data_IF_348036710569
#
_entry.id   IF_348036710569
#
_cell.length_a   1.000
_cell.length_b   1.000
_cell.length_c   1.000
_cell.angle_alpha   90.00
_cell.angle_beta   90.00
_cell.angle_gamma   90.00
#
_symmetry.space_group_name_H-M   'P 1'
#
loop_
_entity.id
_entity.type
_entity.pdbx_description
1 polymer ?
#
# COMPACT_ATOMS: atom_id res chain seq x y z
N UNK A 1 -39.93 35.32 17.63
CA UNK A 1 -38.80 34.96 16.54
C UNK A 1 -37.21 34.69 16.66
N UNK A 2 -36.96 33.92 15.53
CA UNK A 2 -35.89 33.11 15.72
C UNK A 2 -35.61 31.72 16.78
N UNK A 3 -35.79 30.36 15.80
CA UNK A 3 -35.48 29.74 16.12
C UNK A 3 -34.31 29.47 15.32
N UNK A 4 -32.77 29.26 16.26
CA UNK A 4 -31.79 29.32 15.25
C UNK A 4 -31.33 27.74 14.76
N UNK A 5 -31.61 28.31 13.89
CA UNK A 5 -30.96 26.42 12.80
C UNK A 5 -29.63 26.12 13.28
N UNK A 6 -29.87 25.26 14.03
CA UNK A 6 -28.59 24.14 14.34
C UNK A 6 -28.37 23.84 13.19
N UNK A 7 -27.47 24.08 12.35
CA UNK A 7 -26.75 23.56 11.30
C UNK A 7 -26.34 22.31 11.53
N UNK A 8 -26.88 21.49 11.14
CA UNK A 8 -26.96 19.89 11.21
C UNK A 8 -25.33 19.87 10.09
N UNK A 9 -24.58 19.83 10.91
CA UNK A 9 -23.27 19.33 9.68
C UNK A 9 -23.75 17.97 9.34
N UNK A 10 -23.37 18.02 8.14
CA UNK A 10 -23.66 17.28 6.97
C UNK A 10 -22.38 16.35 7.43
N UNK A 11 -22.89 15.30 7.49
CA UNK A 11 -22.05 14.17 7.55
C UNK A 11 -21.21 14.14 6.86
N UNK A 12 -19.22 14.35 6.99
CA UNK A 12 -18.48 14.74 6.43
C UNK A 12 -18.30 14.02 5.25
N UNK A 13 -18.37 13.98 4.10
CA UNK A 13 -18.37 12.73 3.06
C UNK A 13 -17.15 11.95 2.55
N UNK A 14 -17.33 10.39 3.02
CA UNK A 14 -15.80 9.67 2.83
C UNK A 14 -15.22 9.70 1.20
N UNK A 15 -14.23 9.57 1.47
CA UNK A 15 -13.00 9.77 2.16
C UNK A 15 -12.45 11.18 2.94
N UNK A 16 -13.34 12.16 2.58
CA UNK A 16 -12.79 13.54 3.03
C UNK A 16 -13.11 13.84 4.18
N UNK A 17 -13.57 12.94 5.08
CA UNK A 17 -13.22 12.78 6.33
C UNK A 17 -12.46 12.40 7.53
N UNK A 18 -11.05 11.21 6.34
CA UNK A 18 -10.14 11.11 6.37
C UNK A 18 -9.11 11.85 7.27
N UNK A 19 -8.16 12.28 8.25
CA UNK A 19 -7.08 12.98 8.52
C UNK A 19 -6.12 13.32 7.62
N UNK A 20 -5.98 14.73 7.43
CA UNK A 20 -4.91 14.76 6.26
C UNK A 20 -3.15 14.37 6.39
N UNK A 21 -2.27 14.59 5.65
CA UNK A 21 -0.80 14.21 5.89
C UNK A 21 -0.11 14.58 7.17
N UNK A 22 -0.92 15.67 7.58
CA UNK A 22 -0.10 16.82 8.59
C UNK A 22 -0.37 16.18 9.72
N UNK A 23 -2.07 16.27 9.75
CA UNK A 23 -2.61 15.51 11.28
C UNK A 23 -2.01 14.51 11.43
N UNK A 24 -1.94 13.33 10.30
CA UNK A 24 -1.70 11.78 10.61
C UNK A 24 -0.37 12.03 11.05
N UNK A 25 1.02 12.67 10.78
CA UNK A 25 2.19 13.07 11.22
C UNK A 25 2.40 13.70 12.56
N UNK A 26 1.17 14.55 13.40
CA UNK A 26 1.17 15.56 14.30
C UNK A 26 0.58 13.84 15.35
N UNK A 27 -0.28 13.06 14.61
CA UNK A 27 -0.65 12.02 15.33
C UNK A 27 0.22 11.09 16.25
N UNK A 28 0.94 10.86 14.81
CA UNK A 28 2.33 9.44 15.07
C UNK A 28 3.20 9.85 15.82
N UNK A 29 3.35 11.48 15.63
CA UNK A 29 4.36 11.89 16.46
C UNK A 29 3.73 12.15 17.87
N UNK A 30 2.56 11.68 18.28
CA UNK A 30 2.34 12.42 19.69
C UNK A 30 1.39 13.69 19.83
N UNK A 31 1.93 14.19 18.97
CA UNK A 31 1.65 15.87 19.17
C UNK A 31 0.11 15.96 19.51
N UNK A 32 -0.55 15.19 18.93
CA UNK A 32 -2.33 15.25 18.39
C UNK A 32 -2.70 14.17 19.29
N UNK A 33 -4.20 14.36 19.97
CA UNK A 33 -5.15 12.96 20.00
C UNK A 33 -6.41 13.47 18.91
N UNK A 34 -6.70 12.22 18.69
CA UNK A 34 -7.85 12.23 17.99
C UNK A 34 -9.07 11.80 18.55
N UNK A 35 -10.13 12.77 18.60
CA UNK A 35 -11.59 12.48 19.01
C UNK A 35 -12.37 11.28 18.15
N UNK A 36 -12.24 10.51 17.32
CA UNK A 36 -12.49 9.99 16.49
C UNK A 36 -11.49 8.12 16.98
N UNK A 37 -12.25 7.22 17.37
CA UNK A 37 -11.37 6.09 17.40
C UNK A 37 -11.44 5.31 16.44
N UNK A 38 -10.13 4.94 16.18
CA UNK A 38 -9.77 4.55 14.45
C UNK A 38 -8.66 3.49 15.49
N UNK A 39 -9.09 2.25 15.28
CA UNK A 39 -8.47 0.74 15.84
C UNK A 39 -7.53 0.71 14.94
N UNK A 40 -8.03 0.79 13.64
CA UNK A 40 -6.47 -0.13 12.83
C UNK A 40 -5.42 0.67 12.56
N UNK A 41 -5.72 2.58 12.49
CA UNK A 41 -4.81 3.23 12.51
C UNK A 41 -3.98 3.16 13.97
N UNK A 42 -4.46 2.94 14.99
CA UNK A 42 -4.02 2.76 16.40
C UNK A 42 -2.98 1.21 16.34
N UNK A 43 -3.52 0.63 15.89
CA UNK A 43 -2.79 -0.73 16.06
C UNK A 43 -1.68 -0.35 14.65
N UNK A 44 -1.51 0.12 13.63
CA UNK A 44 -0.35 0.43 13.25
C UNK A 44 0.72 1.07 13.95
N UNK A 45 0.39 2.10 14.88
CA UNK A 45 0.70 3.14 15.34
C UNK A 45 1.75 2.33 16.12
N UNK A 46 1.16 1.22 16.89
CA UNK A 46 1.63 0.04 18.06
C UNK A 46 2.95 -0.70 17.54
N UNK A 47 2.87 -1.08 16.33
CA UNK A 47 3.63 -2.18 15.27
C UNK A 47 4.31 -1.35 14.49
N UNK A 48 4.84 -0.04 14.71
CA UNK A 48 6.00 0.52 13.65
C UNK A 48 7.21 -0.01 14.06
N UNK A 49 8.12 0.05 13.20
CA UNK A 49 9.30 -0.64 13.49
C UNK A 49 10.38 0.31 13.97
N UNK A 50 12.00 0.07 14.46
CA UNK A 50 12.44 1.34 14.97
C UNK A 50 12.76 2.05 13.90
N UNK A 51 13.30 1.55 12.70
CA UNK A 51 13.63 3.09 11.80
C UNK A 51 12.13 3.50 11.08
N UNK A 52 11.14 2.75 11.58
CA UNK A 52 9.85 3.94 11.45
C UNK A 52 9.73 4.81 12.40
N UNK A 53 9.90 4.30 13.05
CA UNK A 53 9.91 5.52 14.36
C UNK A 53 10.64 6.52 14.44
N UNK A 54 11.98 5.99 13.95
CA UNK A 54 13.68 7.23 14.00
C UNK A 54 13.03 7.92 13.10
N UNK A 55 12.17 7.82 11.36
CA UNK A 55 11.88 8.57 10.37
C UNK A 55 10.97 9.16 10.85
N UNK A 56 9.73 9.23 12.06
CA UNK A 56 8.61 9.94 12.38
C UNK A 56 9.62 11.03 13.34
N UNK A 57 10.87 10.61 13.89
CA UNK A 57 11.70 11.92 14.63
C UNK A 57 12.79 12.63 14.50
N UNK A 58 13.20 12.14 13.57
CA UNK A 58 14.37 12.81 12.60
C UNK A 58 14.37 13.42 11.24
N UNK A 59 14.14 14.76 11.48
CA UNK A 59 13.90 16.09 10.66
C UNK A 59 15.00 15.86 9.39
N UNK A 60 15.24 14.91 8.36
CA UNK A 60 15.49 15.00 7.14
C UNK A 60 16.07 13.52 6.61
N UNK A 61 16.72 13.05 7.49
CA UNK A 61 17.10 11.36 7.08
C UNK A 61 16.69 10.18 6.36
N UNK A 62 14.97 10.23 6.22
CA UNK A 62 14.34 9.35 5.60
C UNK A 62 13.12 10.17 5.56
N UNK A 63 12.50 11.17 4.72
CA UNK A 63 11.64 12.09 4.59
C UNK A 63 10.54 11.23 3.89
N UNK A 64 10.95 9.83 2.66
CA UNK A 64 10.33 9.17 2.19
C UNK A 64 9.68 8.37 2.79
N UNK A 65 10.43 7.70 3.91
CA UNK A 65 9.78 6.87 5.04
C UNK A 65 8.65 7.10 5.87
N UNK A 66 9.23 8.50 6.84
CA UNK A 66 8.34 9.20 7.41
C UNK A 66 7.06 9.43 6.62
N UNK A 67 6.97 10.15 5.06
CA UNK A 67 5.45 10.13 4.32
C UNK A 67 4.98 8.90 4.30
N UNK A 68 5.38 7.74 3.80
CA UNK A 68 5.18 6.92 3.37
C UNK A 68 4.63 6.40 4.94
N UNK A 69 4.77 6.24 6.29
CA UNK A 69 4.00 5.90 7.43
C UNK A 69 3.14 6.80 7.17
N UNK A 70 3.47 8.22 7.42
CA UNK A 70 1.61 8.40 7.30
C UNK A 70 0.74 8.41 6.25
N UNK A 71 1.41 7.60 5.02
CA UNK A 71 0.06 7.59 4.31
C UNK A 71 -0.53 6.22 4.27
N UNK A 72 0.64 5.03 5.29
CA UNK A 72 0.13 3.70 5.80
C UNK A 72 -1.22 4.37 6.99
N UNK A 73 -0.51 5.04 7.86
CA UNK A 73 -1.80 5.42 8.63
C UNK A 73 -3.14 6.34 7.94
N UNK A 74 -2.96 7.03 7.39
CA UNK A 74 -4.19 7.68 6.49
C UNK A 74 -5.08 6.48 5.99
N UNK A 75 -4.36 5.07 5.24
CA UNK A 75 -5.20 4.22 4.40
C UNK A 75 -5.82 3.60 5.57
N UNK A 76 -4.97 3.07 6.90
CA UNK A 76 -6.01 2.18 8.03
C UNK A 76 -6.86 3.23 8.90
N UNK A 77 -6.84 4.52 8.85
CA UNK A 77 -7.81 5.84 9.03
C UNK A 77 -9.21 5.34 7.96
N UNK A 78 -8.75 5.31 6.74
CA UNK A 78 -10.01 5.46 5.87
C UNK A 78 -10.71 4.26 5.65
N UNK A 79 -9.94 3.13 6.16
CA UNK A 79 -10.90 1.57 6.29
C UNK A 79 -11.46 1.93 7.96
N UNK A 80 -10.82 2.71 8.78
CA UNK A 80 -11.75 2.56 10.06
C UNK A 80 -13.00 3.39 9.86
N UNK A 81 -13.22 4.50 8.60
CA UNK A 81 -13.85 5.21 8.77
C UNK A 81 -15.42 4.59 7.21
N UNK A 82 -14.59 3.72 6.79
CA UNK A 82 -15.54 3.26 5.60
C UNK A 82 -16.60 2.92 6.27
N UNK A 83 -16.88 2.13 7.10
CA UNK A 83 -18.37 1.56 7.63
C UNK A 83 -19.09 2.68 8.00
N UNK A 84 -19.07 3.64 8.59
CA UNK A 84 -19.81 4.79 9.00
C UNK A 84 -20.17 5.34 7.43
N UNK A 85 -19.49 5.53 6.64
CA UNK A 85 -19.68 6.54 5.36
C UNK A 85 -21.04 6.50 4.67
N UNK A 86 -22.20 5.46 5.53
CA UNK A 86 -23.16 5.47 5.11
C UNK A 86 -23.37 5.45 3.60
N UNK A 87 -22.17 5.13 2.56
CA UNK A 87 -22.34 5.21 1.18
C UNK A 87 -22.20 6.22 0.14
N UNK A 88 -21.78 7.21 1.04
CA UNK A 88 -21.40 8.46 0.34
C UNK A 88 -19.95 8.80 0.29
N UNK A 89 -19.46 8.49 -0.93
CA UNK A 89 -18.30 8.43 -1.78
C UNK A 89 -18.12 9.93 -2.36
N UNK A 90 -16.91 10.47 -1.37
CA UNK A 90 -16.38 12.04 -2.37
C UNK A 90 -15.00 11.34 -3.61
N UNK A 91 -15.41 10.78 -4.48
CA UNK A 91 -14.54 10.31 -5.34
C UNK A 91 -12.94 11.32 -5.84
N UNK A 92 -13.37 12.73 -5.96
CA UNK A 92 -12.27 13.63 -6.10
C UNK A 92 -10.96 13.11 -4.60
N UNK A 93 -12.02 13.10 -3.33
CA UNK A 93 -11.18 12.61 -1.85
C UNK A 93 -10.57 11.41 -1.90
N UNK A 94 -11.08 10.42 -2.47
CA UNK A 94 -10.31 9.06 -2.80
C UNK A 94 -9.41 9.12 -4.19
N UNK A 95 -9.57 9.83 -4.94
CA UNK A 95 -8.50 9.76 -5.74
C UNK A 95 -7.43 10.60 -5.48
N UNK A 96 -7.43 11.76 -4.58
CA UNK A 96 -6.42 12.19 -3.97
C UNK A 96 -5.62 11.02 -3.06
N UNK A 97 -6.28 10.66 -2.55
CA UNK A 97 -5.81 9.62 -1.35
C UNK A 97 -5.33 8.49 -1.97
N UNK A 98 -5.39 7.79 -3.42
CA UNK A 98 -4.55 6.88 -4.08
C UNK A 98 -3.29 7.70 -4.83
N UNK A 99 -3.61 9.08 -5.03
CA UNK A 99 -2.48 9.24 -5.94
C UNK A 99 -1.15 9.95 -4.76
N UNK A 100 -1.69 10.07 -3.22
CA UNK A 100 -0.86 10.48 -2.29
C UNK A 100 0.21 8.51 -2.08
N UNK A 101 -0.61 7.88 -2.36
CA UNK A 101 -0.19 6.51 -2.39
C UNK A 101 1.34 5.81 -3.05
N UNK A 102 0.47 6.49 -4.55
CA UNK A 102 1.59 6.48 -6.03
C UNK A 102 2.60 7.36 -5.36
N UNK A 103 2.61 8.53 -5.30
CA UNK A 103 3.52 9.38 -5.19
C UNK A 103 4.18 8.06 -3.64
N UNK A 104 4.12 8.38 -2.49
CA UNK A 104 4.80 7.64 -1.25
C UNK A 104 5.72 6.29 -2.06
N UNK A 105 5.20 5.71 -3.07
CA UNK A 105 5.64 4.35 -3.48
C UNK A 105 6.58 4.68 -3.96
N UNK A 106 6.91 5.80 -5.22
CA UNK A 106 7.23 6.99 -5.79
C UNK A 106 8.86 7.20 -5.36
N UNK A 107 8.27 8.00 -3.92
CA UNK A 107 9.57 8.55 -3.04
C UNK A 107 10.26 7.02 -2.41
N UNK A 108 9.45 6.38 -2.06
CA UNK A 108 10.21 5.17 -1.24
C UNK A 108 11.51 4.66 -2.11
N UNK A 109 10.71 4.37 -3.76
CA UNK A 109 11.72 3.62 -4.43
C UNK A 109 12.96 4.33 -5.22
N UNK A 110 12.63 5.66 -5.27
CA UNK A 110 13.76 6.78 -5.68
C UNK A 110 14.68 7.06 -4.07
N UNK A 111 14.01 6.66 -3.13
CA UNK A 111 14.92 7.11 -1.75
C UNK A 111 16.00 6.72 -1.90
N UNK A 112 17.41 7.00 -1.71
CA UNK A 112 18.77 6.65 -1.25
C UNK A 112 18.77 6.18 0.50
N UNK A 113 18.56 5.46 0.69
CA UNK A 113 18.84 5.41 2.33
C UNK A 113 19.98 5.74 2.93
N UNK A 114 20.01 6.00 3.89
CA UNK A 114 21.56 6.36 4.75
C UNK A 114 22.47 5.20 5.37
N UNK A 115 21.83 4.31 5.49
CA UNK A 115 22.26 3.32 6.08
C UNK A 115 21.64 1.91 5.38
N UNK A 116 21.77 0.33 6.04
CA UNK A 116 21.52 -0.57 5.22
C UNK A 116 20.33 -1.40 6.11
N UNK A 117 19.88 -0.46 7.08
CA UNK A 117 18.60 -1.05 8.11
C UNK A 117 17.70 -0.26 7.58
N UNK A 118 18.25 1.27 7.22
CA UNK A 118 17.05 1.90 6.56
C UNK A 118 16.84 1.78 4.89
N UNK A 119 17.39 1.18 4.47
CA UNK A 119 16.96 0.60 3.11
C UNK A 119 16.08 -0.46 3.11
N UNK A 120 16.27 -1.43 4.16
CA UNK A 120 15.74 -2.77 4.13
C UNK A 120 14.38 -2.25 4.81
N UNK A 121 14.12 -1.33 5.66
CA UNK A 121 13.08 -0.26 6.35
C UNK A 121 12.63 0.03 5.38
N UNK A 122 12.96 0.69 4.13
CA UNK A 122 12.08 1.17 3.27
C UNK A 122 11.20 0.18 1.94
N UNK A 123 12.43 -1.07 1.87
CA UNK A 123 11.63 -2.09 0.77
C UNK A 123 10.71 -2.42 1.64
N UNK A 124 10.85 -2.95 2.99
CA UNK A 124 9.69 -3.72 3.56
C UNK A 124 8.30 -3.08 3.71
N UNK A 125 8.40 -1.37 4.12
CA UNK A 125 7.40 0.01 3.82
C UNK A 125 6.92 -0.17 2.46
N UNK A 126 7.87 -0.25 1.79
CA UNK A 126 7.28 -0.22 -0.04
C UNK A 126 6.60 -1.79 -0.17
N UNK A 127 6.55 -2.54 0.12
CA UNK A 127 5.69 -3.81 -0.15
C UNK A 127 4.86 -3.78 0.52
N UNK A 128 4.60 -3.22 1.71
CA UNK A 128 3.69 -3.51 2.89
C UNK A 128 2.12 -2.41 2.41
N UNK A 129 2.83 -1.03 1.80
CA UNK A 129 1.97 0.01 0.99
C UNK A 129 1.72 -0.68 -0.11
N UNK A 130 1.82 -1.31 -0.65
CA UNK A 130 2.16 -1.65 -1.98
C UNK A 130 0.54 -2.78 -1.62
N UNK A 131 0.41 -3.82 -0.37
CA UNK A 131 -0.34 -4.63 -0.02
C UNK A 131 -1.56 -3.80 1.00
N UNK A 132 -0.66 -3.50 1.35
CA UNK A 132 -2.08 -2.50 1.96
C UNK A 132 -3.06 -1.12 1.17
N UNK A 133 -2.70 -1.05 -0.21
CA UNK A 133 -3.58 -0.25 -1.12
C UNK A 133 -3.93 -1.42 -1.92
N UNK A 134 -3.84 -2.76 -1.65
CA UNK A 134 -4.34 -3.32 -2.81
C UNK A 134 -5.92 -3.52 -2.27
N UNK A 135 -5.30 -4.01 -0.11
CA UNK A 135 -6.26 -5.01 -0.06
C UNK A 135 -7.66 -3.54 1.16
N UNK A 136 -7.30 -2.14 0.51
CA UNK A 136 -7.98 -1.06 0.73
C UNK A 136 -8.88 -0.82 -0.72
N UNK A 137 -7.99 -1.58 -1.87
CA UNK A 137 -8.67 -1.38 -2.88
C UNK A 137 -9.94 -2.11 -3.04
N UNK A 138 -9.50 -3.31 -2.62
CA UNK A 138 -10.65 -4.43 -2.60
C UNK A 138 -11.67 -4.30 -1.27
N UNK A 139 -11.39 -3.41 -0.62
CA UNK A 139 -12.19 -3.26 0.83
C UNK A 139 -13.45 -2.31 0.19
N UNK A 140 -12.85 -1.29 -0.27
CA UNK A 140 -13.72 -0.17 -1.16
C UNK A 140 -14.58 -0.75 -1.59
N UNK A 141 -14.57 -1.43 -3.03
CA UNK A 141 -15.30 -2.82 -3.75
C UNK A 141 -16.27 -3.36 -3.01
N UNK A 142 -15.75 -3.74 -2.05
CA UNK A 142 -16.74 -4.80 -1.19
C UNK A 142 -17.94 -4.06 -0.70
N UNK A 143 -17.50 -2.48 -0.32
CA UNK A 143 -18.10 -2.08 0.41
C UNK A 143 -19.59 -1.27 0.00
N UNK A 144 -18.54 -0.83 -1.33
CA UNK A 144 -19.76 -0.36 -2.41
C UNK A 144 -20.95 -1.84 -3.36
N UNK A 145 -20.51 -2.69 -2.92
CA UNK A 145 -21.29 -3.92 -3.77
C UNK A 145 -22.27 -4.32 -2.01
N UNK A 146 -21.89 -3.91 -1.25
CA UNK A 146 -22.99 -4.30 0.07
C UNK A 146 -24.09 -3.65 -0.04
N UNK A 147 -23.67 -2.16 -0.79
CA UNK A 147 -24.98 -0.89 0.04
C UNK A 147 -26.07 -1.13 -1.41
N UNK A 148 -25.12 -2.20 -2.45
CA UNK A 148 -26.51 -2.26 -3.72
C UNK A 148 -27.21 -3.17 -3.28
N UNK A 149 -27.15 -4.04 -2.39
CA UNK A 149 -28.16 -4.87 -2.22
C UNK A 149 -29.80 -4.13 -1.33
N UNK A 150 -30.50 -4.35 -1.76
CA UNK A 150 -31.98 -3.91 -1.34
C UNK A 150 -32.16 -4.69 -0.01
N UNK A 151 -32.16 -3.62 1.21
CA UNK A 151 -32.96 -3.95 2.27
C UNK A 151 -34.27 -4.43 1.93
N UNK A 152 -33.77 -6.38 2.43
CA UNK A 152 -35.20 -6.65 2.28
C UNK A 152 -36.03 -6.03 3.46
N UNK A 153 -37.23 -5.69 3.65
CA UNK A 153 -37.99 -5.25 4.08
C UNK A 153 -38.23 -6.22 5.15
N UNK A 154 -38.23 -6.13 6.93
CA UNK A 154 -38.96 -7.15 7.42
C UNK A 154 -40.19 -6.89 7.07
N UNK A 155 -40.72 -8.01 6.57
CA UNK A 155 -42.63 -8.09 6.37
C UNK A 155 -42.78 -8.39 7.90
N UNK A 156 -43.79 -7.41 8.56
CA UNK A 156 -44.79 -7.15 9.47
C UNK A 156 -45.26 -8.98 9.33
N UNK A 157 -45.00 -9.72 10.60
CA UNK A 157 -45.22 -11.04 10.70
C UNK A 157 -47.10 -11.19 10.41
N UNK A 158 -47.40 -12.27 10.05
CA UNK A 158 -48.37 -12.54 9.53
C UNK A 158 -49.39 -12.86 10.69
N UNK A 159 -50.39 -12.36 11.08
CA UNK A 159 -51.54 -12.92 11.82
C UNK A 159 -51.73 -14.31 11.77
N UNK A 160 -52.04 -15.53 12.31
CA UNK A 160 -52.63 -16.32 11.72
C UNK A 160 -54.02 -16.34 11.25
N UNK A 161 -54.25 -17.10 10.14
CA UNK A 161 -55.66 -18.21 10.21
C UNK A 161 -55.27 -19.48 9.71
N UNK A 162 -55.80 -20.22 10.10
CA UNK A 162 -56.04 -21.50 10.00
C UNK A 162 -56.70 -22.02 8.32
N UNK A 163 -56.36 -22.84 8.22
CA UNK A 163 -56.91 -24.21 6.66
C UNK A 163 -55.61 -24.04 5.74
N UNK A 164 -55.38 -25.23 5.68
CA UNK A 164 -55.17 -26.15 4.66
C UNK A 164 -55.30 -25.76 2.64
N UNK A 165 -54.55 -25.20 1.78
CA UNK A 165 -55.52 -25.17 0.74
C UNK A 165 -53.88 -25.06 -0.48
N UNK A 166 -53.95 -26.47 -1.32
CA UNK A 166 -52.64 -26.03 -2.30
C UNK A 166 -52.99 -24.77 -2.77
N UNK A 167 -51.44 -24.28 -3.19
CA UNK A 167 -51.62 -23.56 -3.87
C UNK A 167 -49.84 -23.22 -4.75
N UNK A 168 -50.10 -23.26 -5.97
CA UNK A 168 -49.03 -24.05 -7.11
C UNK A 168 -48.15 -22.23 -7.20
N UNK A 169 -46.97 -22.21 -7.05
CA UNK A 169 -46.07 -21.34 -7.01
C UNK A 169 -46.20 -21.17 -8.96
N UNK A 170 -47.11 -19.53 -8.81
CA UNK A 170 -46.54 -18.74 -9.90
C UNK A 170 -45.18 -17.98 -10.07
N UNK A 171 -44.27 -17.89 -10.77
CA UNK A 171 -43.51 -17.17 -10.47
C UNK A 171 -43.79 -16.03 -10.94
N UNK A 172 -43.95 -14.49 -10.23
CA UNK A 172 -44.43 -13.54 -10.57
C UNK A 172 -43.47 -12.82 -11.04
N UNK A 173 -44.04 -12.70 -12.35
CA UNK A 173 -43.04 -11.39 -13.16
C UNK A 173 -42.40 -10.39 -12.88
N UNK A 174 -41.53 -9.85 -12.36
CA UNK A 174 -40.91 -8.49 -11.90
C UNK A 174 -41.51 -7.11 -12.75
N UNK A 175 -42.26 -6.56 -11.80
CA UNK A 175 -42.89 -5.61 -12.34
C UNK A 175 -41.79 -4.54 -12.37
N UNK A 176 -42.06 -3.73 -13.96
CA UNK A 176 -41.04 -3.05 -14.90
C UNK A 176 -41.14 -1.90 -14.41
N UNK A 177 -42.09 -1.38 -13.20
CA UNK A 177 -42.25 -0.17 -12.80
C UNK A 177 -41.61 0.74 -11.54
N UNK A 178 -41.03 -0.56 -10.69
CA UNK A 178 -40.26 -0.50 -9.61
C UNK A 178 -38.89 -0.53 -9.50
N UNK A 179 -38.11 -0.78 -11.27
CA UNK A 179 -36.84 -1.23 -11.20
C UNK A 179 -36.18 0.60 -10.26
N UNK A 180 -34.97 0.12 -9.38
CA UNK A 180 -34.13 1.54 -9.15
C UNK A 180 -33.61 1.80 -10.35
N UNK A 181 -33.74 2.87 -11.09
CA UNK A 181 -33.44 3.72 -11.93
C UNK A 181 -32.09 4.51 -11.52
N UNK A 182 -30.91 3.66 -12.40
CA UNK A 182 -29.30 3.86 -12.16
C UNK A 182 -28.60 3.32 -11.71
N UNK A 183 -28.29 2.15 -12.05
CA UNK A 183 -27.12 1.38 -11.70
C UNK A 183 -25.87 2.55 -11.95
N UNK A 184 -24.87 2.46 -10.87
CA UNK A 184 -23.51 3.44 -11.02
C UNK A 184 -22.76 2.75 -11.92
N UNK A 185 -22.77 2.60 -13.13
CA UNK A 185 -21.53 2.27 -14.32
C UNK A 185 -20.29 2.59 -14.04
N UNK A 186 -20.38 4.19 -13.21
CA UNK A 186 -19.22 4.95 -13.62
C UNK A 186 -17.97 4.26 -12.09
N UNK A 187 -18.68 3.93 -11.50
CA UNK A 187 -17.87 3.01 -10.03
C UNK A 187 -16.88 2.09 -10.54
N UNK A 188 -17.77 1.31 -12.04
CA UNK A 188 -16.84 0.52 -12.51
C UNK A 188 -15.94 0.74 -12.78
N UNK A 189 -16.05 1.80 -13.94
CA UNK A 189 -14.86 2.26 -14.66
C UNK A 189 -14.05 3.07 -13.92
N UNK A 190 -13.97 3.91 -12.47
CA UNK A 190 -12.76 4.38 -12.27
C UNK A 190 -12.04 3.05 -11.13
N UNK A 191 -12.65 2.44 -10.68
CA UNK A 191 -11.81 1.16 -10.16
C UNK A 191 -10.83 0.35 -11.56
N UNK A 192 -11.64 0.09 -12.04
CA UNK A 192 -11.02 -0.34 -13.76
C UNK A 192 -10.03 0.41 -14.06
N UNK A 193 -9.70 1.59 -14.11
CA UNK A 193 -8.90 2.55 -14.31
C UNK A 193 -7.41 2.32 -13.25
N UNK A 194 -8.09 2.18 -12.30
CA UNK A 194 -6.72 2.38 -11.27
C UNK A 194 -5.79 1.24 -10.87
N UNK A 195 -6.09 -0.18 -11.54
CA UNK A 195 -5.62 -1.29 -11.45
C UNK A 195 -4.90 -1.85 -13.42
N UNK A 196 -5.63 -0.04 -14.23
CA UNK A 196 -5.16 -0.40 -15.34
C UNK A 196 -3.96 0.58 -15.26
N UNK A 197 -3.96 2.08 -14.60
CA UNK A 197 -3.08 2.51 -14.24
C UNK A 197 -1.43 2.27 -13.59
N UNK A 198 -1.90 0.98 -12.40
CA UNK A 198 -0.56 0.13 -12.07
C UNK A 198 0.06 -0.18 -13.24
N UNK A 199 -0.86 -0.94 -14.14
CA UNK A 199 -0.26 -1.60 -15.17
C UNK A 199 0.50 -0.93 -16.21
N UNK A 200 -0.27 0.23 -16.55
CA UNK A 200 0.22 1.34 -17.30
C UNK A 200 0.97 1.93 -16.97
N UNK A 201 1.40 2.43 -15.95
CA UNK A 201 2.74 2.79 -15.08
C UNK A 201 4.21 2.02 -14.84
N UNK A 202 3.73 0.61 -14.70
CA UNK A 202 4.91 -0.16 -14.94
C UNK A 202 5.34 -0.22 -16.96
N UNK A 203 4.29 -0.44 -17.18
CA UNK A 203 4.88 -0.33 -19.12
C UNK A 203 5.85 1.16 -19.52
N UNK A 204 5.33 2.17 -18.97
CA UNK A 204 5.55 3.48 -19.41
C UNK A 204 6.99 4.25 -19.15
N UNK A 205 7.22 3.40 -17.87
CA UNK A 205 8.45 3.93 -17.09
C UNK A 205 10.20 3.20 -17.19
N UNK A 206 9.90 2.42 -18.35
CA UNK A 206 11.08 1.65 -18.73
C UNK A 206 11.80 2.44 -19.59
N UNK A 207 11.72 3.96 -19.70
CA UNK A 207 12.87 4.91 -20.28
C UNK A 207 13.22 6.22 -19.49
N UNK A 208 12.76 5.85 -17.95
CA UNK A 208 13.36 7.01 -17.22
C UNK A 208 14.72 7.14 -17.29
N UNK A 209 15.78 8.44 -17.41
CA UNK A 209 17.61 8.23 -16.84
C UNK A 209 17.13 8.43 -15.10
N UNK A 210 17.39 7.25 -14.79
CA UNK A 210 17.06 7.11 -12.68
C UNK A 210 18.73 7.61 -12.70
N UNK A 211 18.86 9.02 -12.11
CA UNK A 211 20.16 9.07 -11.64
C UNK A 211 20.34 8.89 -10.43
N UNK A 212 20.92 7.55 -10.24
CA UNK A 212 21.76 7.67 -8.69
C UNK A 212 22.30 8.64 -7.77
N UNK A 213 22.70 8.99 -6.90
CA UNK A 213 23.40 9.59 -6.41
C UNK A 213 25.11 8.97 -5.91
N UNK A 214 25.84 10.26 -6.56
CA UNK A 214 26.95 8.97 -6.48
C UNK A 214 27.97 8.04 -5.31
N UNK A 215 27.60 8.50 -3.86
CA UNK A 215 27.80 8.13 -2.59
C UNK A 215 27.17 6.52 -2.91
N UNK A 216 27.07 5.82 -3.74
CA UNK A 216 25.97 4.62 -3.44
C UNK A 216 26.15 3.97 -4.66
N UNK A 217 27.19 3.99 -5.82
CA UNK A 217 27.65 3.46 -6.97
C UNK A 217 28.66 2.77 -6.50
N UNK A 218 29.00 1.42 -6.45
CA UNK A 218 29.96 0.83 -6.97
C UNK A 218 30.73 0.86 -8.36
N UNK A 219 32.21 0.39 -8.70
CA UNK A 219 32.59 1.09 -10.04
C UNK A 219 32.00 -0.41 -10.86
N UNK A 220 31.25 0.03 -12.08
CA UNK A 220 30.66 -1.02 -13.00
C UNK A 220 29.36 -1.80 -12.52
N UNK A 221 28.57 -1.23 -11.49
CA UNK A 221 27.17 -1.09 -11.15
C UNK A 221 26.62 -0.64 -12.32
N UNK A 222 25.28 -1.15 -12.71
CA UNK A 222 24.47 -0.39 -13.39
C UNK A 222 23.53 0.83 -12.62
N UNK A 223 23.58 1.53 -13.53
CA UNK A 223 22.34 3.20 -12.56
C UNK A 223 21.78 3.48 -12.21
N UNK A 224 20.62 1.84 -12.39
CA UNK A 224 19.69 1.19 -11.59
C UNK A 224 19.58 1.13 -10.19
N UNK A 225 21.00 0.58 -9.93
CA UNK A 225 21.41 0.03 -8.87
C UNK A 225 22.02 0.71 -7.73
N UNK A 226 21.46 0.51 -6.46
CA UNK A 226 22.25 1.55 -5.80
C UNK A 226 23.31 -0.12 -4.65
N UNK A 227 24.29 0.13 -4.42
CA UNK A 227 24.78 -0.40 -3.21
C UNK A 227 25.68 0.52 -2.18
N UNK A 228 25.77 -0.46 -1.41
CA UNK A 228 25.95 0.17 0.06
C UNK A 228 26.53 -1.12 0.57
N UNK A 229 27.68 -0.98 1.52
CA UNK A 229 28.30 -1.64 2.06
C UNK A 229 27.33 -1.79 3.31
N UNK A 230 27.83 -3.09 3.68
CA UNK A 230 26.48 -3.79 5.02
C UNK A 230 27.25 -4.22 5.89
N UNK A 231 27.92 -3.57 6.74
CA UNK A 231 29.25 -3.65 7.60
C UNK A 231 30.67 -4.18 7.11
N UNK A 232 31.35 -4.53 8.07
CA UNK A 232 32.87 -5.13 8.28
C UNK A 232 33.17 -6.32 7.60
N UNK A 233 31.94 -7.52 7.35
CA UNK A 233 32.47 -8.59 6.84
C UNK A 233 32.79 -8.49 5.48
N UNK A 234 32.41 -7.42 4.52
CA UNK A 234 32.42 -7.61 3.02
C UNK A 234 31.20 -7.07 2.64
N UNK A 235 30.51 -7.80 3.21
CA UNK A 235 28.56 -8.08 2.40
C UNK A 235 28.43 -6.78 2.27
N UNK A 236 27.60 -6.39 1.14
CA UNK A 236 27.18 -5.73 -0.02
C UNK A 236 25.15 -5.61 0.21
N UNK A 237 24.74 -4.57 0.75
CA UNK A 237 23.07 -4.13 0.20
C UNK A 237 22.95 -4.10 -0.91
N UNK A 238 22.39 -4.09 -2.08
CA UNK A 238 22.05 -3.77 -3.41
C UNK A 238 20.60 -3.81 -3.74
N UNK A 239 20.07 -2.23 -4.11
CA UNK A 239 18.79 -2.31 -4.09
C UNK A 239 18.35 -1.63 -5.73
N UNK A 240 17.67 -1.89 -6.50
CA UNK A 240 17.00 -1.77 -7.49
C UNK A 240 16.04 -0.58 -7.49
N UNK A 241 16.24 0.59 -8.35
CA UNK A 241 15.36 1.87 -8.30
C UNK A 241 14.40 1.35 -9.15
N UNK A 242 14.31 0.15 -10.43
CA UNK A 242 13.45 -0.44 -11.06
C UNK A 242 12.37 -1.50 -10.33
N UNK A 243 11.05 -1.16 -10.67
CA UNK A 243 10.00 -2.34 -10.32
C UNK A 243 9.90 -3.46 -10.90
N UNK A 244 10.16 -4.78 -10.60
CA UNK A 244 9.80 -5.95 -10.98
C UNK A 244 11.32 -6.96 -11.53
N UNK A 245 11.34 -7.50 -11.90
CA UNK A 245 12.45 -8.39 -11.99
C UNK A 245 13.57 -8.07 -12.15
N UNK A 246 14.73 -9.08 -12.32
CA UNK A 246 16.13 -8.12 -12.05
C UNK A 246 16.21 -8.02 -13.72
N UNK A 247 17.09 -6.89 -14.25
CA UNK A 247 16.93 -6.80 -15.73
C UNK A 247 18.73 -7.33 -15.89
N UNK A 248 18.71 -7.94 -17.42
CA UNK A 248 19.81 -8.21 -17.93
C UNK A 248 20.74 -8.26 -17.69
N UNK A 249 21.19 -6.88 -17.57
CA UNK A 249 22.12 -5.81 -17.13
C UNK A 249 22.30 -6.11 -15.49
N UNK A 250 21.46 -5.81 -14.56
CA UNK A 250 21.31 -6.67 -13.19
C UNK A 250 22.09 -8.14 -13.50
N UNK A 251 20.97 -9.31 -14.09
CA UNK A 251 21.69 -10.49 -13.59
C UNK A 251 23.34 -10.34 -14.40
N UNK A 252 23.84 -9.68 -15.11
CA UNK A 252 25.31 -10.03 -15.74
C UNK A 252 25.88 -9.64 -14.63
N UNK A 253 25.73 -8.47 -14.14
CA UNK A 253 26.72 -7.78 -13.03
C UNK A 253 26.29 -9.01 -11.79
N UNK A 254 25.22 -9.17 -11.35
CA UNK A 254 25.38 -10.07 -10.13
C UNK A 254 26.15 -11.56 -10.77
N UNK A 255 26.16 -12.32 -11.89
CA UNK A 255 26.93 -12.94 -12.46
C UNK A 255 28.45 -12.72 -11.91
N UNK A 256 28.90 -11.47 -12.20
CA UNK A 256 30.02 -10.84 -11.92
C UNK A 256 30.69 -10.98 -10.87
N UNK A 257 29.67 -10.59 -9.57
CA UNK A 257 30.14 -10.31 -8.42
C UNK A 257 30.17 -11.95 -7.22
N UNK A 258 29.59 -13.04 -8.21
CA UNK A 258 28.73 -14.18 -8.08
C UNK A 258 30.93 -15.21 -8.35
N UNK A 259 30.86 -14.92 -9.95
CA UNK A 259 32.47 -14.88 -10.02
C UNK A 259 33.31 -14.35 -9.05
N UNK A 260 33.20 -12.98 -8.45
CA UNK A 260 34.25 -12.30 -7.46
C UNK A 260 34.28 -13.45 -5.80
N UNK A 261 33.20 -14.62 -6.31
CA UNK A 261 33.17 -14.90 -4.42
C UNK A 261 31.91 -14.68 -3.71
N UNK A 262 31.48 -13.42 -4.38
CA UNK A 262 30.34 -13.54 -3.47
C UNK A 262 28.94 -14.28 -3.51
N UNK A 263 28.08 -14.43 -2.69
CA UNK A 263 26.83 -14.93 -3.46
C UNK A 263 25.77 -14.35 -2.34
N UNK A 264 24.52 -14.15 -3.82
CA UNK A 264 23.62 -13.24 -3.71
C UNK A 264 22.01 -14.43 -3.19
N UNK A 265 22.00 -13.24 -1.92
CA UNK A 265 20.67 -13.47 -1.15
C UNK A 265 19.48 -12.71 -1.67
N UNK A 266 18.75 -12.87 -2.26
CA UNK A 266 17.33 -12.04 -2.41
C UNK A 266 17.35 -12.06 -0.73
N UNK A 267 16.45 -10.30 -0.53
CA UNK A 267 16.06 -9.76 0.66
C UNK A 267 14.54 -9.31 0.44
N UNK A 268 14.31 -9.35 -1.28
CA UNK A 268 12.82 -8.71 -1.18
C UNK A 268 12.69 -8.06 -2.54
N UNK A 269 11.85 -7.84 -3.07
CA UNK A 269 11.63 -7.01 -4.06
C UNK A 269 12.32 -6.09 -4.58
N UNK A 270 13.42 -6.59 -5.13
CA UNK A 270 14.16 -5.84 -6.09
C UNK A 270 15.45 -5.25 -4.73
N UNK A 271 15.71 -6.04 -3.89
CA UNK A 271 16.66 -6.41 -2.80
C UNK A 271 17.20 -7.60 -2.54
N UNK A 272 18.77 -7.27 -2.86
CA UNK A 272 19.47 -8.52 -2.52
C UNK A 272 20.48 -8.03 -1.75
N UNK A 273 21.35 -9.14 -0.65
CA UNK A 273 22.28 -9.07 0.11
C UNK A 273 23.43 -9.91 -0.64
N UNK A 274 24.65 -9.42 -1.04
CA UNK A 274 25.33 -10.22 -1.37
C UNK A 274 26.77 -10.62 -0.34
N UNK A 275 26.99 -11.45 -0.15
CA UNK A 275 28.02 -11.97 1.10
C UNK A 275 28.78 -12.70 0.79
N UNK A 276 30.60 -12.19 0.98
CA UNK A 276 31.00 -13.08 0.57
C UNK A 276 31.01 -14.74 1.02
N UNK A 277 31.58 -15.57 0.11
CA UNK A 277 31.22 -17.39 0.00
C UNK A 277 32.57 -17.38 1.18
N UNK A 278 32.08 -18.18 2.14
CA UNK A 278 32.89 -19.10 2.76
C UNK A 278 33.42 -19.70 1.69
N UNK A 279 34.86 -19.70 1.67
CA UNK A 279 35.65 -20.79 0.78
C UNK A 279 35.49 -22.04 1.42
N UNK A 280 34.95 -23.18 0.58
CA UNK A 280 34.96 -24.30 1.63
C UNK A 280 36.47 -24.55 1.44
N UNK A 281 37.09 -25.16 2.97
CA UNK A 281 38.07 -25.57 2.93
C UNK A 281 38.60 -26.51 1.63
N UNK A 282 39.65 -26.27 1.15
CA UNK A 282 40.38 -27.21 0.02
C UNK A 282 40.45 -28.52 0.29
N UNK A 283 39.77 -28.98 -0.45
CA UNK A 283 39.80 -30.17 -0.27
C UNK A 283 41.31 -31.06 -0.37
N UNK A 284 41.92 -31.26 1.15
CA UNK A 284 43.48 -31.91 1.08
C UNK A 284 43.32 -33.02 -0.10
N UNK A 285 44.67 -32.67 -1.02
CA UNK A 285 44.77 -33.61 -1.75
C UNK A 285 44.81 -34.88 -1.64
N UNK A 286 44.29 -36.40 -2.12
CA UNK A 286 44.65 -37.27 -2.25
C UNK A 286 45.55 -37.93 -3.49
N UNK A 287 46.77 -36.94 -2.92
CA UNK A 287 48.38 -37.67 -3.45
C UNK A 287 48.69 -39.31 -2.31
N UNK A 288 48.34 -40.09 -3.15
CA UNK A 288 49.03 -41.34 -2.20
C UNK A 288 49.28 -41.93 -3.23
N UNK A 289 49.93 -43.03 -3.22
CA UNK A 289 51.60 -43.18 -3.74
C UNK A 289 51.59 -43.65 -5.11
#
# INVERSE_FOLDING_TARGET
>A
MALAHKKLEQPATWPGNVPSQAQALEVLCGKRMLVVSLPNARRLQEKLTLPEREALMDEGLADSLRDAVAVRWRLAAAQDLLLTAGGRVDQVALEALLAEVDRALEALRAATPASPDMGLAIDRTWETLTQEAVDFSTNVKAASTQQAAPAAHPHPAPKKPAATGKVTFQPQEPDPQNAPKKTNKVLFVGLGLAVALVAAYHGSRMNQDIVTPPAYTQPGAPSDLIVMSNGPDGSLLVRSMRAGPATPQQEAWFKKQEASGMQLKPQGQGTWLLVPATKAPATAGNTTP
#
